data_IF_379641583611
#
_entry.id   IF_379641583611
#
_cell.length_a   1.000
_cell.length_b   1.000
_cell.length_c   1.000
_cell.angle_alpha   90.00
_cell.angle_beta   90.00
_cell.angle_gamma   90.00
#
_symmetry.space_group_name_H-M   'P 1'
#
loop_
_entity.id
_entity.type
_entity.pdbx_description
1 polymer ?
#
# COMPACT_ATOMS: atom_id res chain seq x y z
N UNK A 1 -14.39 2.91 -4.32
CA UNK A 1 -13.58 2.01 -3.98
C UNK A 1 -13.10 3.31 -2.63
N UNK A 2 -12.71 2.37 -1.41
CA UNK A 2 -12.29 3.52 -0.49
C UNK A 2 -11.37 3.18 0.24
N UNK A 3 -9.84 3.45 -0.29
CA UNK A 3 -8.20 3.29 0.47
C UNK A 3 -8.20 3.65 1.69
N UNK A 4 -8.74 4.07 2.51
CA UNK A 4 -9.08 4.75 3.29
C UNK A 4 -9.88 4.57 4.39
N UNK A 5 -10.59 3.52 4.90
CA UNK A 5 -12.17 3.38 5.20
C UNK A 5 -12.38 3.86 6.59
N UNK A 6 -11.52 3.90 7.38
CA UNK A 6 -11.17 4.32 8.47
C UNK A 6 -12.57 3.58 9.38
N UNK A 7 -13.52 4.17 9.87
CA UNK A 7 -14.75 3.83 10.71
C UNK A 7 -15.45 3.74 9.89
N UNK A 8 -15.39 3.46 8.33
CA UNK A 8 -16.33 2.65 7.24
C UNK A 8 -17.47 3.36 6.91
N UNK A 9 -17.29 5.12 6.73
CA UNK A 9 -18.31 5.72 6.56
C UNK A 9 -19.25 5.77 4.92
N UNK A 10 -18.19 5.78 4.26
CA UNK A 10 -18.15 5.34 2.49
C UNK A 10 -18.78 4.07 2.58
N UNK A 11 -18.31 3.12 3.23
CA UNK A 11 -18.96 1.54 2.93
C UNK A 11 -20.30 1.39 3.33
N UNK A 12 -20.81 2.12 4.51
CA UNK A 12 -22.51 2.35 4.68
C UNK A 12 -22.94 2.56 4.09
N UNK A 13 -22.79 4.12 3.52
CA UNK A 13 -23.34 4.87 2.60
C UNK A 13 -23.67 4.02 0.88
N UNK A 14 -22.75 3.28 0.80
CA UNK A 14 -22.35 2.53 -0.61
C UNK A 14 -23.78 1.46 -0.19
N UNK A 15 -23.33 0.67 0.83
CA UNK A 15 -24.62 -0.40 1.38
C UNK A 15 -25.76 -0.20 1.17
N UNK A 16 -26.30 1.02 1.85
CA UNK A 16 -27.78 1.73 1.58
C UNK A 16 -27.96 1.96 0.44
N UNK A 17 -27.02 2.55 -0.20
CA UNK A 17 -27.39 3.20 -1.79
C UNK A 17 -27.70 1.67 -2.60
N UNK A 18 -27.41 0.15 -2.11
CA UNK A 18 -26.79 -0.92 -2.71
C UNK A 18 -26.17 -0.99 -3.77
N UNK A 19 -24.95 -0.35 -3.80
CA UNK A 19 -23.70 -0.23 -4.37
C UNK A 19 -23.10 -1.23 -4.13
N UNK A 20 -22.28 -1.50 -5.10
CA UNK A 20 -20.84 -2.72 -4.72
C UNK A 20 -19.54 -1.55 -4.05
N UNK A 21 -19.00 -2.29 -3.33
CA UNK A 21 -17.68 -1.34 -2.53
C UNK A 21 -16.90 -2.26 -2.43
N UNK A 22 -15.00 -1.80 -1.92
CA UNK A 22 -14.17 -2.65 -1.64
C UNK A 22 -13.90 -1.14 -0.65
N UNK A 23 -13.62 -1.49 0.73
CA UNK A 23 -12.41 -0.77 1.62
C UNK A 23 -11.55 -1.42 1.83
N UNK A 24 -10.68 -0.43 2.02
CA UNK A 24 -9.27 -1.10 2.23
C UNK A 24 -8.53 0.09 4.05
N UNK A 25 -8.18 -0.57 4.73
CA UNK A 25 -7.13 0.19 5.48
C UNK A 25 -6.48 -0.63 6.10
N UNK A 26 -5.23 0.05 6.86
CA UNK A 26 -3.86 -0.09 7.56
C UNK A 26 -4.14 -0.78 9.10
N UNK A 27 -5.44 -0.05 9.79
CA UNK A 27 -5.91 0.08 11.09
C UNK A 27 -7.06 -1.53 11.46
N UNK A 28 -6.38 -2.66 12.48
CA UNK A 28 -7.09 -3.46 12.65
C UNK A 28 -8.18 -2.96 13.05
N UNK A 29 -7.88 -1.71 14.34
CA UNK A 29 -9.32 -1.66 14.48
C UNK A 29 -10.04 -0.50 13.62
N UNK A 30 -9.70 -0.04 13.12
CA UNK A 30 -10.50 0.75 11.62
C UNK A 30 -11.11 -0.75 10.52
N UNK A 31 -10.42 -1.29 10.40
CA UNK A 31 -11.36 -2.82 10.06
C UNK A 31 -12.48 -3.41 10.83
N UNK A 32 -12.07 -3.37 12.32
CA UNK A 32 -13.28 -3.58 12.81
C UNK A 32 -14.52 -2.96 13.41
N UNK A 33 -14.12 -1.46 13.88
CA UNK A 33 -15.52 -0.54 13.72
C UNK A 33 -15.92 -0.86 12.30
N UNK A 34 -15.16 -0.77 11.40
CA UNK A 34 -16.29 -1.09 9.96
C UNK A 34 -17.54 -2.32 9.85
N UNK A 35 -16.52 -3.39 10.12
CA UNK A 35 -17.48 -4.98 10.17
C UNK A 35 -18.36 -4.73 11.28
N UNK A 36 -18.24 -4.00 12.18
CA UNK A 36 -19.08 -3.63 13.40
C UNK A 36 -20.23 -3.05 12.92
N UNK A 37 -20.16 -1.88 12.46
CA UNK A 37 -21.09 -1.26 11.67
C UNK A 37 -21.72 -1.63 10.72
N UNK A 38 -21.17 -2.12 9.72
CA UNK A 38 -21.81 -2.80 8.58
C UNK A 38 -22.66 -3.97 8.88
N UNK A 39 -22.20 -4.59 10.01
CA UNK A 39 -22.99 -5.63 10.48
C UNK A 39 -24.17 -5.49 11.55
N UNK A 40 -24.46 -4.11 11.75
CA UNK A 40 -25.25 -3.50 12.90
C UNK A 40 -25.81 -2.57 11.80
N UNK A 41 -26.14 -2.56 11.01
CA UNK A 41 -26.91 -1.77 9.87
C UNK A 41 -27.93 -1.89 10.16
N UNK A 42 -28.99 -0.70 9.84
CA UNK A 42 -30.37 -0.46 10.35
C UNK A 42 -31.02 0.55 8.82
N UNK A 43 -32.28 0.50 9.23
CA UNK A 43 -32.94 1.38 7.95
C UNK A 43 -33.24 2.39 8.72
N UNK A 44 -34.05 3.04 7.68
CA UNK A 44 -34.37 4.61 8.29
C UNK A 44 -35.42 4.90 9.53
N UNK A 45 -36.08 3.46 9.21
CA UNK A 45 -36.90 3.14 10.52
C UNK A 45 -36.59 2.28 11.98
N UNK A 46 -34.83 2.50 11.97
CA UNK A 46 -34.52 1.63 13.07
C UNK A 46 -34.46 0.05 12.77
N UNK A 47 -34.96 -0.35 11.69
CA UNK A 47 -35.14 -1.60 11.38
C UNK A 47 -33.62 -2.25 10.76
N UNK A 48 -33.54 -3.31 11.53
CA UNK A 48 -32.41 -4.13 11.04
C UNK A 48 -32.41 -4.68 9.18
N UNK A 49 -31.02 -4.18 8.91
CA UNK A 49 -31.09 -4.55 7.65
C UNK A 49 -29.95 -5.80 7.48
N UNK A 50 -30.17 -6.59 6.90
CA UNK A 50 -29.54 -7.44 5.89
C UNK A 50 -28.51 -6.91 5.75
N UNK A 51 -27.49 -6.86 6.03
CA UNK A 51 -26.44 -6.42 5.07
C UNK A 51 -25.71 -7.63 4.06
N UNK A 52 -25.49 -7.50 3.02
CA UNK A 52 -24.68 -8.11 2.00
C UNK A 52 -23.90 -8.99 2.42
N UNK A 53 -23.68 -10.00 2.65
CA UNK A 53 -22.43 -10.94 2.25
C UNK A 53 -21.01 -10.37 1.59
N UNK A 54 -20.28 -9.65 2.67
CA UNK A 54 -19.01 -9.32 2.65
C UNK A 54 -17.68 -10.24 2.71
N UNK A 55 -16.64 -9.87 2.47
CA UNK A 55 -15.41 -10.99 2.11
C UNK A 55 -14.91 -9.81 2.82
N UNK A 56 -13.87 -10.16 4.36
CA UNK A 56 -12.67 -10.10 4.76
C UNK A 56 -11.04 -10.43 4.01
N UNK A 57 -10.80 -9.42 3.22
CA UNK A 57 -8.81 -10.18 3.17
C UNK A 57 -7.72 -9.39 3.59
N UNK A 58 -6.82 -10.10 4.13
CA UNK A 58 -6.02 -9.52 4.78
C UNK A 58 -4.52 -9.43 3.94
N UNK A 59 -3.76 -8.78 3.59
CA UNK A 59 -2.66 -8.34 2.98
C UNK A 59 -1.64 -8.68 3.00
N UNK A 60 -1.37 -10.12 3.73
CA UNK A 60 -0.47 -10.86 4.38
C UNK A 60 0.01 -10.88 6.14
N UNK A 61 -0.34 -11.55 6.36
CA UNK A 61 -0.23 -11.81 7.78
C UNK A 61 1.32 -12.51 8.03
N UNK A 62 2.44 -11.74 8.10
CA UNK A 62 3.63 -11.75 7.91
C UNK A 62 3.98 -11.39 9.11
N UNK A 63 4.99 -12.65 8.98
CA UNK A 63 5.46 -12.26 10.92
C UNK A 63 7.03 -11.41 10.48
N UNK A 64 6.54 -10.43 11.24
CA UNK A 64 7.59 -9.35 10.89
C UNK A 64 8.70 -9.75 12.02
N UNK A 65 9.15 -10.65 12.96
CA UNK A 65 10.11 -11.59 13.31
C UNK A 65 10.90 -11.93 12.69
N UNK A 66 10.18 -13.01 12.32
CA UNK A 66 10.40 -13.48 10.85
C UNK A 66 10.99 -13.00 9.57
N UNK A 67 10.46 -11.55 8.61
CA UNK A 67 11.43 -11.01 7.72
C UNK A 67 12.14 -10.03 8.76
N UNK A 68 12.22 -10.08 9.72
CA UNK A 68 13.66 -9.13 9.84
C UNK A 68 14.63 -10.14 10.06
N UNK A 69 14.51 -10.83 10.48
CA UNK A 69 15.83 -12.22 10.98
C UNK A 69 16.03 -12.81 9.79
N UNK A 70 15.78 -12.73 8.53
CA UNK A 70 16.06 -13.36 7.06
C UNK A 70 17.52 -12.73 6.62
N UNK A 71 18.09 -13.56 6.02
CA UNK A 71 18.98 -13.25 5.22
C UNK A 71 18.80 -12.55 4.03
N UNK A 72 19.94 -11.77 3.76
CA UNK A 72 19.31 -10.86 2.73
C UNK A 72 18.93 -11.16 0.97
N UNK A 73 19.81 -12.47 0.96
CA UNK A 73 19.17 -13.05 -0.03
C UNK A 73 17.57 -13.66 -0.30
N UNK A 74 17.48 -14.21 1.05
CA UNK A 74 15.89 -14.97 1.28
C UNK A 74 14.82 -13.67 1.24
N UNK A 75 15.27 -12.40 2.00
CA UNK A 75 14.27 -11.48 2.20
C UNK A 75 14.30 -10.79 0.35
N UNK A 76 15.62 -10.51 -0.31
CA UNK A 76 15.22 -9.73 -1.77
C UNK A 76 14.23 -11.10 -2.70
N UNK A 77 13.92 -12.68 -2.16
CA UNK A 77 13.49 -13.43 -2.71
C UNK A 77 11.98 -13.05 -2.87
N UNK A 78 11.73 -13.48 -1.58
CA UNK A 78 10.48 -12.80 -0.73
C UNK A 78 9.83 -11.19 -1.09
N UNK A 79 10.78 -10.23 -0.91
CA UNK A 79 9.96 -9.42 -1.32
C UNK A 79 9.41 -9.15 -3.06
N UNK A 80 10.32 -9.86 -3.82
CA UNK A 80 10.46 -9.78 -5.06
C UNK A 80 9.02 -10.67 -5.38
N UNK A 81 8.84 -12.07 -4.79
CA UNK A 81 7.32 -12.75 -4.87
C UNK A 81 6.11 -12.05 -4.26
N UNK A 82 6.24 -11.23 -3.18
CA UNK A 82 5.22 -10.03 -2.51
C UNK A 82 4.75 -9.00 -3.72
N UNK A 83 5.46 -8.69 -4.55
CA UNK A 83 4.93 -7.47 -5.43
C UNK A 83 5.25 -8.29 -7.01
N UNK A 84 5.26 -9.76 -7.11
CA UNK A 84 5.26 -10.42 -8.16
C UNK A 84 6.35 -9.68 -9.59
N UNK A 85 7.09 -9.38 -8.60
CA UNK A 85 8.47 -8.13 -9.95
C UNK A 85 9.32 -9.77 -10.29
N UNK A 86 9.56 -9.71 -11.73
CA UNK A 86 10.28 -10.63 -12.27
C UNK A 86 11.89 -10.22 -11.60
N UNK A 87 12.82 -11.39 -11.27
CA UNK A 87 14.52 -11.01 -11.08
C UNK A 87 15.18 -10.98 -12.71
N UNK A 88 14.94 -10.06 -13.72
CA UNK A 88 15.75 -10.03 -14.52
C UNK A 88 16.71 -8.38 -14.44
N UNK A 89 17.83 -8.54 -14.60
CA UNK A 89 18.14 -7.29 -14.96
C UNK A 89 17.32 -6.80 -16.03
N UNK A 90 17.06 -5.02 -15.54
CA UNK A 90 16.16 -4.77 -16.80
C UNK A 90 16.99 -3.37 -17.07
N UNK A 91 17.54 -3.45 -18.43
CA UNK A 91 18.48 -2.44 -18.44
C UNK A 91 17.61 -1.10 -19.20
N UNK A 92 17.39 -0.28 -18.71
CA UNK A 92 16.38 0.68 -19.06
C UNK A 92 17.80 1.85 -19.84
N UNK A 93 17.70 1.79 -20.96
CA UNK A 93 18.05 2.63 -22.11
C UNK A 93 19.78 2.59 -22.14
N UNK A 94 20.58 1.39 -21.81
CA UNK A 94 21.89 1.00 -22.31
C UNK A 94 22.68 2.18 -21.42
N UNK A 95 22.24 2.25 -20.07
CA UNK A 95 23.00 3.33 -18.87
C UNK A 95 23.41 2.53 -18.15
N UNK A 96 25.15 1.74 -17.82
CA UNK A 96 25.40 0.90 -16.79
C UNK A 96 25.43 1.75 -15.48
N UNK A 97 24.51 2.01 -14.62
CA UNK A 97 24.97 2.65 -13.32
C UNK A 97 25.78 2.04 -12.41
N UNK A 98 27.09 1.94 -12.75
CA UNK A 98 28.42 1.53 -11.87
C UNK A 98 27.97 2.92 -10.63
N UNK A 99 27.36 2.51 -9.52
CA UNK A 99 27.33 3.81 -8.46
C UNK A 99 29.01 3.75 -7.48
N UNK A 100 29.96 4.27 -8.88
CA UNK A 100 31.22 4.74 -8.07
C UNK A 100 30.85 6.17 -7.65
N UNK A 101 30.92 6.91 -6.19
CA UNK A 101 30.64 8.14 -5.88
C UNK A 101 32.29 9.53 -6.32
N UNK A 102 32.61 9.04 -7.75
CA UNK A 102 33.79 9.29 -8.01
C UNK A 102 32.91 10.87 -9.23
N UNK A 103 31.56 10.67 -9.37
CA UNK A 103 31.25 11.70 -10.72
C UNK A 103 30.48 12.84 -9.82
N UNK A 104 30.38 13.14 -8.61
CA UNK A 104 29.72 14.30 -7.73
C UNK A 104 31.22 15.17 -7.57
N UNK A 105 32.55 15.37 -8.01
CA UNK A 105 33.30 16.00 -7.90
C UNK A 105 33.27 16.97 -9.30
N UNK A 106 32.76 16.67 -9.98
CA UNK A 106 33.01 17.38 -11.75
C UNK A 106 31.80 18.18 -11.69
N UNK A 107 30.83 17.84 -10.76
CA UNK A 107 30.07 19.60 -10.15
C UNK A 107 30.11 20.51 -9.49
N UNK A 108 31.67 20.51 -8.98
CA UNK A 108 31.57 21.59 -8.54
C UNK A 108 32.61 22.72 -9.32
N UNK A 109 32.77 22.21 -10.12
CA UNK A 109 33.59 22.98 -11.53
C UNK A 109 33.51 23.72 -12.44
N UNK A 110 32.22 23.22 -12.82
CA UNK A 110 31.46 24.23 -13.70
C UNK A 110 30.97 25.48 -12.78
N UNK A 111 30.42 25.77 -11.79
CA UNK A 111 29.85 26.79 -10.85
C UNK A 111 30.78 27.97 -10.81
N UNK A 112 32.48 27.74 -10.79
CA UNK A 112 33.38 28.86 -10.97
C UNK A 112 33.28 30.01 -12.03
N UNK A 113 33.06 29.67 -12.91
CA UNK A 113 33.18 31.17 -14.06
C UNK A 113 31.52 31.62 -14.77
N UNK A 114 30.75 32.12 -13.62
CA UNK A 114 29.83 33.36 -13.87
C UNK A 114 30.44 34.30 -12.75
N UNK A 115 31.05 35.41 -13.71
CA UNK A 115 31.57 36.31 -12.98
C UNK A 115 29.60 37.27 -13.13
N UNK A 116 29.06 37.80 -12.14
CA UNK A 116 27.89 38.55 -12.66
C UNK A 116 28.57 40.32 -12.76
N UNK A 117 28.25 40.88 -13.63
CA UNK A 117 28.53 42.57 -13.52
C UNK A 117 28.07 43.36 -12.20
#
# INVERSE_FOLDING_TARGET
MDAFCGAGSFLIAAEELKRRWIGIDCGKFAIYTTQKRLLNLKDEKRKPIACNPFTLHNAGLYDYKMIKELPWEQYRDFALRLFQCRDERHEISKIERTATWEQTASWSSITRNTKMP
#
